data_IF_575216834722
#
_entry.id   IF_575216834722
#
_cell.length_a   1.000
_cell.length_b   1.000
_cell.length_c   1.000
_cell.angle_alpha   90.00
_cell.angle_beta   90.00
_cell.angle_gamma   90.00
#
_symmetry.space_group_name_H-M   'P 1'
#
loop_
_entity.id
_entity.type
_entity.pdbx_description
1 polymer ?
#
# COMPACT_ATOMS: atom_id res chain seq x y z
N UNK A 1 18.88 -8.63 -20.23
CA UNK A 1 19.33 -7.86 -20.42
C UNK A 1 19.77 -6.79 -19.28
N UNK A 2 20.75 -5.87 -19.54
CA UNK A 2 21.18 -5.36 -18.39
C UNK A 2 21.04 -4.55 -17.98
N UNK A 3 20.51 -4.62 -16.77
CA UNK A 3 19.82 -3.36 -15.74
C UNK A 3 20.77 -2.36 -15.34
N UNK A 4 20.86 -0.85 -15.90
CA UNK A 4 22.09 -0.47 -15.55
C UNK A 4 21.27 0.67 -14.27
N UNK A 5 21.48 1.13 -12.72
CA UNK A 5 21.05 2.23 -12.41
C UNK A 5 22.17 2.95 -11.59
N UNK A 6 21.91 3.93 -12.26
CA UNK A 6 22.93 5.28 -11.76
C UNK A 6 22.15 5.67 -10.69
N UNK A 7 22.61 6.19 -9.51
CA UNK A 7 22.30 6.85 -8.32
C UNK A 7 22.91 8.05 -8.12
N UNK A 8 21.81 9.01 -8.13
CA UNK A 8 22.32 10.62 -8.02
C UNK A 8 22.11 11.02 -6.61
N UNK A 9 22.36 10.62 -5.77
CA UNK A 9 21.54 11.33 -4.14
C UNK A 9 21.62 12.84 -4.41
N UNK A 10 21.03 13.76 -3.63
CA UNK A 10 20.08 13.76 -3.46
C UNK A 10 18.73 13.36 -4.16
N UNK A 11 19.11 13.58 -5.54
CA UNK A 11 17.85 13.41 -6.83
C UNK A 11 17.37 12.16 -6.72
N UNK A 12 17.78 11.09 -6.80
CA UNK A 12 17.74 9.76 -6.62
C UNK A 12 18.21 8.73 -7.47
N UNK A 13 17.80 7.69 -8.39
CA UNK A 13 18.28 7.07 -9.30
C UNK A 13 17.74 6.94 -10.74
N UNK A 14 18.17 6.37 -11.66
CA UNK A 14 17.83 5.74 -12.75
C UNK A 14 15.90 5.36 -12.47
N UNK A 15 15.14 6.24 -13.19
CA UNK A 15 13.82 5.89 -12.99
C UNK A 15 13.26 6.29 -12.43
N UNK A 16 13.70 6.84 -10.82
CA UNK A 16 13.14 6.95 -9.44
C UNK A 16 13.61 8.37 -8.84
N UNK A 17 12.95 9.22 -8.94
CA UNK A 17 13.32 10.60 -8.18
C UNK A 17 12.19 10.56 -7.17
N UNK A 18 13.16 11.48 -6.29
CA UNK A 18 12.85 11.90 -4.67
C UNK A 18 12.07 13.07 -4.97
N UNK A 19 10.93 13.05 -4.19
CA UNK A 19 9.66 14.06 -4.07
C UNK A 19 9.09 13.37 -6.04
N UNK A 20 9.07 12.07 -6.28
CA UNK A 20 8.19 11.41 -7.43
C UNK A 20 7.00 11.20 -6.48
N UNK A 21 5.63 11.49 -7.10
CA UNK A 21 4.51 11.39 -6.44
C UNK A 21 4.24 9.97 -7.12
N UNK A 22 3.34 9.15 -6.26
CA UNK A 22 3.00 7.57 -6.07
C UNK A 22 2.30 7.40 -7.25
N UNK A 23 1.67 8.56 -8.03
CA UNK A 23 1.13 7.74 -9.24
C UNK A 23 2.10 8.06 -10.28
N UNK A 24 3.02 8.76 -10.60
CA UNK A 24 4.29 8.52 -11.26
C UNK A 24 5.38 7.21 -10.82
N UNK A 25 5.44 6.75 -9.77
CA UNK A 25 5.76 5.83 -8.72
C UNK A 25 5.81 4.56 -9.35
N UNK A 26 4.66 4.29 -8.95
CA UNK A 26 3.81 2.91 -9.27
C UNK A 26 4.07 2.33 -10.79
N UNK A 27 3.72 3.11 -12.09
CA UNK A 27 3.97 3.00 -13.11
C UNK A 27 5.34 2.46 -13.78
N UNK A 28 6.36 3.26 -12.76
CA UNK A 28 7.50 3.66 -13.38
C UNK A 28 8.54 1.41 -12.81
N UNK A 29 7.78 1.56 -11.45
CA UNK A 29 8.45 0.56 -10.55
C UNK A 29 7.48 -0.78 -11.65
N UNK A 30 6.36 -1.00 -11.72
CA UNK A 30 6.02 -2.02 -12.71
C UNK A 30 6.73 -2.18 -14.12
N UNK A 31 6.97 -0.79 -14.76
CA UNK A 31 8.18 -1.09 -15.70
C UNK A 31 9.44 -1.63 -15.72
N UNK A 32 9.87 -1.46 -14.56
CA UNK A 32 11.12 -1.98 -14.60
C UNK A 32 10.74 -3.77 -13.78
N UNK A 33 9.62 -3.96 -13.75
CA UNK A 33 9.65 -5.58 -12.93
C UNK A 33 8.19 -5.97 -12.52
N UNK A 34 7.97 -7.12 -11.94
CA UNK A 34 7.02 -7.08 -10.84
C UNK A 34 7.15 -6.30 -9.70
N UNK A 35 6.26 -5.68 -9.31
CA UNK A 35 5.80 -5.17 -7.83
C UNK A 35 4.96 -6.18 -6.98
N UNK A 36 5.45 -6.29 -6.27
CA UNK A 36 4.69 -6.45 -4.68
C UNK A 36 5.03 -5.74 -3.42
N UNK A 37 4.16 -5.64 -2.69
CA UNK A 37 3.96 -4.58 -1.56
C UNK A 37 4.06 -5.27 -0.62
N UNK A 38 5.00 -4.91 0.37
CA UNK A 38 5.28 -5.12 1.91
C UNK A 38 4.69 -4.15 2.94
N UNK A 39 3.80 -5.09 3.67
CA UNK A 39 3.04 -4.11 4.77
C UNK A 39 4.47 -4.08 5.71
N UNK A 40 5.00 -2.80 6.34
CA UNK A 40 6.02 -2.90 7.37
C UNK A 40 5.74 -3.13 8.83
N UNK A 41 4.36 -3.45 9.40
CA UNK A 41 3.94 -3.75 10.47
C UNK A 41 4.25 -4.94 11.57
N UNK A 42 5.74 -5.07 11.42
CA UNK A 42 6.50 -6.01 12.34
C UNK A 42 7.39 -5.27 13.46
N UNK A 43 7.94 -4.04 12.94
CA UNK A 43 8.31 -3.06 13.97
C UNK A 43 7.94 -2.04 14.90
N UNK A 44 5.99 -1.75 14.57
CA UNK A 44 6.33 -0.32 15.40
C UNK A 44 6.67 0.91 15.24
N UNK A 45 6.93 0.88 13.80
CA UNK A 45 7.18 2.75 13.79
C UNK A 45 6.25 3.19 12.99
N UNK A 46 5.81 4.43 13.74
CA UNK A 46 4.99 4.94 13.40
C UNK A 46 4.75 5.73 12.19
N UNK A 47 5.74 5.85 10.66
CA UNK A 47 5.74 5.71 9.33
C UNK A 47 5.08 4.59 8.47
N UNK A 48 4.33 5.11 7.72
CA UNK A 48 4.08 5.01 6.32
C UNK A 48 5.09 4.73 5.24
N UNK A 49 5.47 3.11 5.63
CA UNK A 49 6.36 2.92 4.59
C UNK A 49 6.23 1.42 3.48
N UNK A 50 5.86 2.32 2.15
CA UNK A 50 4.96 1.37 1.26
C UNK A 50 6.40 1.13 0.55
N UNK A 51 6.79 -0.23 0.78
CA UNK A 51 7.89 -1.27 1.12
C UNK A 51 7.42 -1.76 -1.08
N UNK A 52 7.35 -0.98 -2.29
CA UNK A 52 7.57 -1.64 -3.34
C UNK A 52 8.69 -2.24 -3.89
N UNK A 53 8.24 -4.22 -3.10
CA UNK A 53 9.45 -4.30 -3.95
C UNK A 53 9.25 -4.68 -5.65
N UNK A 54 10.16 -4.31 -6.12
CA UNK A 54 10.44 -4.64 -8.37
C UNK A 54 11.20 -6.25 -7.65
N UNK A 55 10.82 -7.10 -8.32
CA UNK A 55 11.53 -8.74 -9.09
C UNK A 55 11.42 -8.66 -10.41
N UNK A 56 12.72 -8.53 -11.04
CA UNK A 56 13.31 -9.37 -11.67
C UNK A 56 13.50 -10.28 -12.12
N UNK A 57 12.68 -10.98 -13.61
CA UNK A 57 12.62 -12.39 -13.72
C UNK A 57 13.37 -13.71 -13.66
N UNK A 58 14.40 -13.13 -12.77
CA UNK A 58 15.50 -13.74 -12.54
C UNK A 58 16.50 -13.79 -11.79
N UNK A 59 16.45 -12.75 -11.16
CA UNK A 59 16.84 -11.68 -9.80
C UNK A 59 16.21 -11.43 -8.45
N UNK A 60 16.20 -11.97 -7.32
CA UNK A 60 15.50 -11.25 -6.62
C UNK A 60 16.40 -10.30 -5.84
N UNK A 61 16.91 -9.18 -6.99
CA UNK A 61 16.92 -7.78 -6.69
C UNK A 61 15.31 -7.38 -5.82
N UNK A 62 15.67 -6.22 -5.14
CA UNK A 62 14.53 -5.62 -4.15
C UNK A 62 14.45 -4.41 -4.20
N UNK A 63 14.15 -3.59 -4.82
CA UNK A 63 14.41 -1.68 -4.50
C UNK A 63 12.70 -1.73 -3.30
N UNK A 64 12.98 -1.18 -2.44
CA UNK A 64 12.15 -0.78 -1.36
C UNK A 64 12.24 0.48 -1.14
N UNK A 65 10.49 1.30 -1.55
CA UNK A 65 10.40 2.87 -1.43
C UNK A 65 9.77 3.35 0.05
N UNK A 66 10.10 4.32 0.76
CA UNK A 66 9.41 5.09 1.17
C UNK A 66 8.90 6.19 0.51
N UNK A 67 7.36 6.52 1.22
CA UNK A 67 6.77 7.25 1.19
C UNK A 67 5.99 7.54 2.59
N UNK A 68 6.83 8.82 2.88
CA UNK A 68 6.63 8.83 4.67
C UNK A 68 5.30 9.95 4.82
N UNK A 69 5.12 10.43 3.50
CA UNK A 69 3.69 11.65 2.93
C UNK A 69 2.17 10.57 2.47
N UNK A 70 2.48 9.18 2.67
CA UNK A 70 2.46 8.30 1.80
C UNK A 70 1.91 8.76 0.66
N UNK A 71 1.90 9.74 -0.41
CA UNK A 71 2.19 10.19 -1.86
C UNK A 71 3.47 10.45 -2.21
N UNK A 72 4.60 10.62 -1.99
CA UNK A 72 5.18 11.26 -2.77
C UNK A 72 6.79 10.02 -2.11
N UNK A 73 7.87 10.04 -3.28
CA UNK A 73 9.08 9.58 -2.82
C UNK A 73 9.94 9.94 -1.76
N UNK A 74 10.27 9.53 -0.92
CA UNK A 74 10.87 10.60 0.10
C UNK A 74 12.32 9.94 0.35
N UNK A 75 12.52 8.69 0.04
CA UNK A 75 13.52 7.58 0.09
C UNK A 75 13.25 6.18 -0.49
N UNK A 76 14.41 5.70 -0.65
CA UNK A 76 14.09 4.05 -1.53
C UNK A 76 15.66 3.60 -0.89
N UNK A 77 15.65 2.37 -1.38
CA UNK A 77 16.66 1.21 -0.43
C UNK A 77 16.54 0.20 -1.62
N UNK A 78 18.11 0.37 -2.36
CA UNK A 78 18.07 -1.30 -3.13
C UNK A 78 18.66 -2.17 -2.58
N UNK A 79 18.14 -3.25 -2.36
CA UNK A 79 19.11 -4.52 -1.69
C UNK A 79 19.65 -5.09 -2.66
N UNK A 80 21.39 -5.65 -2.55
CA UNK A 80 22.04 -6.90 -3.44
C UNK A 80 21.41 -7.61 -3.74
N UNK A 81 21.45 -8.23 -4.81
CA UNK A 81 20.29 -9.68 -5.61
C UNK A 81 20.79 -11.06 -4.60
N UNK A 82 20.07 -11.86 -4.17
CA UNK A 82 20.12 -12.49 -3.67
C UNK A 82 19.95 -13.95 -4.14
N UNK A 83 20.37 -15.22 -4.13
CA UNK A 83 20.12 -16.45 -4.69
C UNK A 83 18.28 -16.93 -4.23
N UNK A 84 17.82 -17.10 -5.21
CA UNK A 84 16.12 -17.68 -4.79
C UNK A 84 16.50 -19.14 -3.87
N UNK A 85 15.80 -19.19 -3.10
CA UNK A 85 15.96 -20.70 -2.70
C UNK A 85 15.83 -22.02 -3.25
N UNK A 86 16.61 -22.73 -3.16
CA UNK A 86 17.37 -23.87 -4.40
C UNK A 86 17.58 -23.51 -5.53
N UNK A 87 17.89 -22.10 -5.95
CA UNK A 87 18.50 -21.85 -7.35
C UNK A 87 20.05 -21.64 -6.95
N UNK A 88 21.11 -22.78 -7.70
CA UNK A 88 22.18 -22.52 -7.43
C UNK A 88 22.96 -21.55 -8.56
N UNK A 89 22.98 -20.58 -8.38
CA UNK A 89 23.91 -19.46 -8.88
C UNK A 89 22.41 -18.00 -9.23
N UNK A 90 23.42 -16.71 -8.14
CA UNK A 90 22.76 -15.89 -8.91
C UNK A 90 23.64 -15.17 -10.35
N UNK A 91 22.90 -15.14 -11.17
CA UNK A 91 23.20 -14.53 -12.50
C UNK A 91 22.67 -12.93 -12.21
N UNK A 92 23.85 -12.49 -11.59
CA UNK A 92 23.67 -10.95 -11.18
C UNK A 92 24.33 -10.03 -12.37
N UNK A 93 25.15 -10.43 -13.31
CA UNK A 93 25.42 -10.10 -14.18
C UNK A 93 24.70 -8.87 -14.80
N UNK A 94 23.44 -8.98 -15.04
CA UNK A 94 22.01 -8.56 -15.42
C UNK A 94 21.91 -7.19 -15.00
N UNK A 95 22.90 -7.01 -13.24
CA UNK A 95 22.29 -5.45 -12.95
C UNK A 95 23.71 -4.88 -12.10
N UNK A 96 23.45 -3.43 -12.48
CA UNK A 96 24.31 -2.79 -12.02
C UNK A 96 23.84 -1.80 -11.20
N UNK A 97 24.11 -1.58 -10.40
CA UNK A 97 24.24 -0.18 -9.67
C UNK A 97 24.94 0.55 -8.91
N UNK A 98 25.24 1.82 -10.05
CA UNK A 98 26.54 2.43 -9.71
C UNK A 98 26.62 4.15 -9.50
N UNK A 99 27.32 4.20 -8.26
CA UNK A 99 27.86 5.86 -8.05
C UNK A 99 28.52 6.40 -8.67
N UNK A 100 28.49 7.94 -9.41
CA UNK A 100 29.78 7.92 -10.28
C UNK A 100 30.55 7.22 -10.84
N UNK A 101 30.06 5.85 -11.65
CA UNK A 101 30.78 5.13 -12.13
C UNK A 101 30.93 3.75 -11.21
N UNK A 102 31.07 3.90 -10.03
CA UNK A 102 31.63 2.87 -8.85
C UNK A 102 30.35 2.22 -8.80
N UNK A 103 30.52 0.67 -8.94
CA UNK A 103 29.26 -0.38 -8.62
C UNK A 103 29.33 -0.52 -7.30
N UNK A 104 28.84 -0.62 -6.62
CA UNK A 104 28.16 -0.41 -5.21
C UNK A 104 28.28 -1.78 -4.70
N UNK A 105 27.52 -2.65 -5.22
CA UNK A 105 27.66 -3.95 -4.97
C UNK A 105 28.40 -4.78 -5.23
N UNK A 106 29.59 -4.71 -5.95
CA UNK A 106 30.57 -5.12 -6.57
C UNK A 106 32.08 -4.55 -6.10
N UNK A 107 32.11 -3.36 -5.33
CA UNK A 107 33.33 -2.86 -4.82
C UNK A 107 33.41 -3.35 -3.66
N UNK A 108 34.26 -4.02 -3.02
CA UNK A 108 34.84 -4.03 -1.46
C UNK A 108 33.95 -2.77 -0.86
N UNK A 109 33.12 -2.75 0.20
CA UNK A 109 32.76 -2.23 1.19
C UNK A 109 33.69 -1.47 1.63
N UNK A 110 34.79 -1.76 2.21
CA UNK A 110 35.90 -0.67 2.65
C UNK A 110 36.51 -0.03 1.56
N UNK A 111 36.64 -0.14 0.44
CA UNK A 111 37.33 -0.09 -0.93
C UNK A 111 36.46 1.12 -1.49
N UNK A 112 34.50 1.04 -1.39
CA UNK A 112 33.79 1.54 -1.50
C UNK A 112 33.97 2.97 -0.51
N UNK A 113 33.94 2.93 0.82
CA UNK A 113 34.08 3.90 1.68
C UNK A 113 35.18 4.66 1.76
N UNK A 114 36.49 4.03 1.47
CA UNK A 114 37.65 4.96 1.08
C UNK A 114 37.69 5.68 -0.40
N UNK A 115 36.67 5.26 -1.46
CA UNK A 115 36.59 6.50 -2.40
C UNK A 115 35.53 7.32 -2.36
N UNK A 116 34.30 7.08 -1.23
CA UNK A 116 33.89 8.22 -1.32
C UNK A 116 34.47 8.91 0.33
N UNK A 117 35.45 8.72 0.96
CA UNK A 117 36.00 9.81 1.39
C UNK A 117 37.02 10.65 0.69
N UNK A 118 37.97 9.96 0.15
CA UNK A 118 38.68 10.49 -1.35
C UNK A 118 38.29 11.64 -1.97
N UNK A 119 36.34 11.37 -2.25
CA UNK A 119 35.93 12.67 -2.97
C UNK A 119 35.67 13.98 -1.66
N UNK A 120 35.90 13.64 -0.49
CA UNK A 120 35.49 14.10 0.16
C UNK A 120 34.43 14.26 1.32
N UNK A 121 33.58 13.66 0.98
CA UNK A 121 32.47 13.39 1.86
C UNK A 121 32.77 12.99 3.46
N UNK A 122 31.73 12.99 4.42
CA UNK A 122 32.14 12.22 6.01
C UNK A 122 31.53 11.17 6.19
N UNK A 123 31.79 9.57 6.56
CA UNK A 123 31.24 9.10 6.75
C UNK A 123 31.10 8.72 8.25
N UNK A 124 29.27 8.98 8.41
CA UNK A 124 29.18 8.38 9.88
C UNK A 124 29.11 6.77 10.01
N UNK A 125 29.65 6.60 10.66
CA UNK A 125 29.98 4.87 11.73
C UNK A 125 29.58 4.41 13.35
N UNK A 126 28.55 6.03 13.57
CA UNK A 126 28.41 5.81 14.58
C UNK A 126 26.81 4.66 15.01
N UNK A 127 25.95 4.66 14.28
CA UNK A 127 24.79 4.22 14.37
C UNK A 127 24.70 2.69 14.70
N UNK A 128 25.63 1.60 13.83
CA UNK A 128 25.89 0.08 14.52
C UNK A 128 27.15 -0.59 13.27
N UNK A 129 27.83 -1.56 13.83
CA UNK A 129 28.70 -2.03 12.67
C UNK A 129 27.62 -2.42 11.57
N UNK A 130 28.64 -2.27 10.57
CA UNK A 130 27.92 -2.49 9.32
C UNK A 130 27.28 -1.73 8.78
N UNK A 131 26.66 -0.80 9.34
CA UNK A 131 25.79 0.68 8.79
C UNK A 131 26.66 2.38 8.73
N UNK A 132 26.16 2.57 7.39
CA UNK A 132 27.35 3.50 7.19
C UNK A 132 26.33 4.86 6.82
N UNK A 133 26.53 5.80 6.79
CA UNK A 133 25.48 7.17 7.02
C UNK A 133 26.85 8.08 6.04
N UNK A 134 26.33 8.98 5.34
CA UNK A 134 26.83 10.14 4.19
C UNK A 134 25.98 11.05 4.60
N UNK A 135 26.00 11.71 5.39
CA UNK A 135 25.10 12.51 5.86
C UNK A 135 24.96 13.85 5.14
N UNK A 136 25.86 14.34 4.32
CA UNK A 136 25.86 15.26 3.54
C UNK A 136 25.57 14.94 1.76
N UNK A 137 25.85 13.67 1.55
CA UNK A 137 24.89 12.90 0.31
C UNK A 137 24.04 12.09 1.54
N UNK A 138 22.50 11.96 1.31
CA UNK A 138 21.61 11.41 2.00
C UNK A 138 21.41 9.97 1.56
N UNK A 139 21.93 8.95 1.91
CA UNK A 139 22.70 8.09 1.47
C UNK A 139 23.42 6.87 2.52
N UNK A 140 22.69 5.80 2.51
CA UNK A 140 23.27 4.84 3.54
C UNK A 140 23.76 3.93 3.15
N UNK A 141 24.37 2.73 3.67
CA UNK A 141 24.79 1.63 2.74
C UNK A 141 24.39 0.77 4.41
N UNK A 142 24.16 -0.84 4.04
CA UNK A 142 24.75 -1.70 4.77
C UNK A 142 25.20 -2.79 4.47
N UNK A 143 25.71 -3.24 5.25
CA UNK A 143 27.00 -4.82 5.44
C UNK A 143 25.63 -5.94 5.41
N UNK A 144 25.04 -5.37 6.25
CA UNK A 144 24.25 -6.63 7.05
C UNK A 144 23.65 -7.54 6.07
N UNK A 145 23.77 -9.20 6.20
CA UNK A 145 23.23 -10.03 5.26
C UNK A 145 22.59 -11.08 6.12
N UNK A 146 21.61 -11.33 5.80
CA UNK A 146 20.86 -12.47 6.85
C UNK A 146 20.73 -13.79 6.39
N UNK A 147 21.89 -13.93 5.52
CA UNK A 147 22.19 -15.19 4.27
C UNK A 147 23.69 -14.99 4.05
N UNK A 148 24.38 -16.63 3.97
CA UNK A 148 25.43 -16.37 3.37
C UNK A 148 25.91 -15.63 2.12
N UNK A 149 27.11 -15.00 2.43
CA UNK A 149 27.91 -14.08 1.51
C UNK A 149 29.48 -14.04 1.87
N UNK A 150 29.91 -14.00 0.86
CA UNK A 150 32.02 -13.49 0.55
C UNK A 150 32.15 -12.53 2.05
N UNK A 151 32.59 -12.88 2.98
CA UNK A 151 32.92 -12.40 4.38
C UNK A 151 34.54 -11.88 3.92
N UNK A 152 34.68 -10.62 4.45
CA UNK A 152 36.43 -10.22 4.83
C UNK A 152 36.68 -10.60 6.16
N UNK A 153 38.20 -10.77 6.62
CA UNK A 153 38.95 -10.73 8.06
C UNK A 153 38.09 -10.43 8.86
N UNK A 154 37.38 -9.16 9.07
CA UNK A 154 36.63 -9.11 9.98
C UNK A 154 35.44 -9.63 10.29
N UNK A 155 35.03 -10.65 9.73
CA UNK A 155 33.83 -11.68 9.83
C UNK A 155 32.88 -10.96 9.06
N UNK A 156 32.72 -9.32 8.43
CA UNK A 156 32.07 -8.37 7.88
C UNK A 156 31.43 -9.02 6.33
N UNK A 157 30.42 -9.04 6.07
CA UNK A 157 30.25 -9.44 4.26
C UNK A 157 31.15 -8.45 3.48
N UNK A 158 31.52 -8.89 2.78
CA UNK A 158 32.64 -8.48 1.85
C UNK A 158 32.34 -6.82 1.06
N UNK A 159 30.69 -7.34 0.78
CA UNK A 159 30.38 -6.63 -0.23
C UNK A 159 29.22 -5.44 0.10
N UNK A 160 28.48 -4.26 0.32
CA UNK A 160 27.36 -3.63 0.54
C UNK A 160 26.42 -4.88 -0.11
N UNK A 161 25.40 -4.56 1.01
CA UNK A 161 23.94 -5.56 0.59
C UNK A 161 22.45 -4.91 0.79
N UNK A 162 23.11 -3.74 1.25
CA UNK A 162 21.99 -2.42 0.57
C UNK A 162 22.80 -1.11 0.65
N UNK A 163 21.92 -0.40 -0.59
CA UNK A 163 22.41 0.66 -0.24
C UNK A 163 20.57 1.77 -0.63
N UNK A 164 20.48 3.20 0.38
CA UNK A 164 19.68 3.60 0.48
C UNK A 164 19.74 5.07 0.15
N UNK A 165 19.12 5.38 -0.97
CA UNK A 165 18.69 7.08 -1.36
C UNK A 165 17.89 7.89 -0.65
N UNK A 166 17.80 8.73 -0.14
CA UNK A 166 16.73 9.75 0.74
C UNK A 166 16.86 11.05 -0.15
N UNK A 167 15.64 11.75 0.24
CA UNK A 167 16.19 12.85 0.60
C UNK A 167 16.35 13.76 1.75
N UNK A 168 16.50 15.19 1.40
CA UNK A 168 17.23 16.02 2.70
C UNK A 168 16.62 15.78 3.77
N UNK A 169 15.49 15.51 4.27
CA UNK A 169 14.62 15.23 5.09
C UNK A 169 14.47 14.09 5.98
N UNK A 170 15.46 12.90 5.03
CA UNK A 170 15.12 11.74 6.12
C UNK A 170 15.72 11.44 7.40
N UNK A 171 17.23 12.16 6.76
CA UNK A 171 18.51 12.20 7.91
C UNK A 171 18.09 13.40 9.05
N UNK A 172 17.17 14.97 8.63
CA UNK A 172 16.88 15.73 9.12
C UNK A 172 16.07 16.05 10.06
N UNK A 173 15.24 14.76 11.45
CA UNK A 173 14.44 15.11 12.25
C UNK A 173 12.69 14.68 11.67
N UNK A 174 12.05 13.89 12.89
CA UNK A 174 10.62 13.31 12.48
C UNK A 174 10.18 14.26 11.87
N UNK A 175 9.81 13.81 10.46
CA UNK A 175 8.87 14.24 10.28
C UNK A 175 7.52 13.72 11.29
N UNK A 176 6.90 14.52 12.18
CA UNK A 176 5.27 14.26 12.69
C UNK A 176 4.55 14.08 11.28
N UNK A 177 3.77 13.22 11.17
CA UNK A 177 3.06 13.61 9.48
C UNK A 177 1.83 14.04 10.46
N UNK A 178 1.98 15.18 9.78
CA UNK A 178 0.94 16.56 9.72
C UNK A 178 -0.45 16.10 9.34
N UNK A 179 -0.79 15.74 9.91
CA UNK A 179 -2.75 15.20 9.72
C UNK A 179 -3.01 16.74 9.42
N UNK A 180 -2.98 17.81 9.45
CA UNK A 180 -2.79 19.22 9.09
C UNK A 180 -2.75 19.31 7.88
N UNK A 181 -1.98 18.82 7.31
CA UNK A 181 -1.88 18.38 5.92
C UNK A 181 -2.65 18.14 4.84
N UNK A 182 -3.28 17.31 5.39
CA UNK A 182 -4.55 16.25 4.79
C UNK A 182 -5.71 17.82 4.29
N UNK A 183 -5.45 18.64 3.28
CA UNK A 183 -6.36 19.41 2.87
C UNK A 183 -7.38 20.29 3.78
N UNK A 184 -7.18 20.92 4.46
CA UNK A 184 -8.30 21.61 5.72
C UNK A 184 -9.20 22.29 5.08
N UNK A 185 -9.98 21.57 4.01
CA UNK A 185 -10.90 21.85 2.78
C UNK A 185 -12.17 20.78 3.58
N UNK A 186 -13.18 21.08 3.86
CA UNK A 186 -14.14 19.84 3.47
C UNK A 186 -14.25 19.56 2.01
N UNK A 187 -14.18 17.96 2.28
CA UNK A 187 -14.66 17.38 0.64
C UNK A 187 -16.34 17.49 1.02
N UNK A 188 -16.51 17.65 -0.65
CA UNK A 188 -18.05 18.25 -0.46
C UNK A 188 -18.20 16.66 -1.90
N UNK A 189 -18.52 15.39 -1.52
CA UNK A 189 -18.09 14.59 -2.57
C UNK A 189 -19.90 13.72 -2.82
N UNK A 190 -19.72 12.86 -3.66
CA UNK A 190 -21.19 12.31 -4.00
C UNK A 190 -20.57 10.84 -4.84
N UNK A 191 -20.90 9.83 -3.85
CA UNK A 191 -20.10 8.67 -4.84
C UNK A 191 -21.69 8.16 -5.08
N UNK A 192 -22.15 7.65 -6.44
CA UNK A 192 -23.19 6.74 -6.96
C UNK A 192 -23.13 5.31 -7.47
N UNK A 193 -23.52 4.32 -6.69
CA UNK A 193 -23.40 3.20 -6.92
C UNK A 193 -24.10 2.91 -8.43
N UNK A 194 -23.40 2.57 -9.02
CA UNK A 194 -24.19 2.09 -10.23
C UNK A 194 -23.61 0.26 -10.78
N UNK A 195 -24.34 -0.52 -9.60
CA UNK A 195 -23.97 -2.14 -9.72
C UNK A 195 -24.51 -2.08 -10.96
N UNK A 196 -24.27 -3.24 -12.36
CA UNK A 196 -22.85 -3.67 -12.08
C UNK A 196 -21.66 -3.24 -12.22
N UNK A 197 -21.63 -1.78 -12.74
CA UNK A 197 -20.42 -1.31 -13.30
C UNK A 197 -19.36 -1.09 -12.41
N UNK A 198 -19.67 -0.26 -11.32
CA UNK A 198 -19.05 0.28 -9.74
C UNK A 198 -19.53 1.19 -9.45
N UNK A 199 -18.70 2.21 -9.22
CA UNK A 199 -18.91 3.42 -8.58
C UNK A 199 -18.91 4.44 -9.11
N UNK A 200 -19.76 5.66 -9.69
CA UNK A 200 -19.23 6.46 -10.81
C UNK A 200 -18.31 7.30 -10.48
N UNK A 201 -17.18 7.54 -11.80
CA UNK A 201 -15.49 7.86 -11.59
C UNK A 201 -14.71 6.64 -11.03
N UNK A 202 -14.84 5.75 -10.79
CA UNK A 202 -14.53 4.16 -10.57
C UNK A 202 -15.27 3.13 -10.63
N UNK A 203 -15.33 2.63 -12.89
CA UNK A 203 -15.84 1.57 -12.82
C UNK A 203 -14.63 0.45 -12.38
N UNK A 204 -15.37 -0.70 -12.44
CA UNK A 204 -14.17 -2.32 -12.38
C UNK A 204 -14.18 -2.24 -13.52
N UNK A 205 -12.76 -2.98 -13.15
CA UNK A 205 -11.84 -3.61 -14.30
C UNK A 205 -11.12 -2.00 -14.39
N UNK A 206 -10.90 -0.85 -14.22
CA UNK A 206 -9.97 0.37 -13.93
C UNK A 206 -8.56 -0.44 -13.79
N UNK A 207 -7.58 0.20 -14.31
CA UNK A 207 -6.37 0.34 -14.05
C UNK A 207 -6.11 0.36 -12.88
N UNK A 208 -4.76 0.03 -11.95
CA UNK A 208 -4.45 0.95 -10.55
C UNK A 208 -3.60 2.25 -10.71
N UNK A 209 -3.01 2.38 -11.83
CA UNK A 209 -2.73 3.44 -12.14
C UNK A 209 -3.45 4.36 -12.21
N UNK A 210 -4.31 4.76 -12.96
CA UNK A 210 -5.90 4.96 -13.08
C UNK A 210 -6.75 5.55 -11.92
N UNK A 211 -6.49 4.45 -11.25
CA UNK A 211 -7.48 4.10 -10.11
C UNK A 211 -6.53 5.39 -9.13
N UNK A 212 -5.23 5.27 -8.74
CA UNK A 212 -4.19 6.05 -8.02
C UNK A 212 -4.67 7.57 -8.02
N UNK A 213 -4.51 7.45 -9.51
CA UNK A 213 -5.23 9.16 -10.02
C UNK A 213 -6.27 9.93 -9.94
N UNK A 214 -7.24 8.68 -9.79
CA UNK A 214 -9.00 9.10 -9.57
C UNK A 214 -8.96 9.79 -8.33
N UNK A 215 -7.92 8.49 -7.32
CA UNK A 215 -8.31 8.62 -6.08
C UNK A 215 -7.57 10.12 -4.87
N UNK A 216 -6.96 10.23 -5.53
CA UNK A 216 -5.58 11.08 -5.07
C UNK A 216 -6.13 12.39 -4.74
N UNK A 217 -7.46 12.95 -5.62
CA UNK A 217 -8.36 14.25 -5.22
C UNK A 217 -9.08 14.11 -3.93
N UNK A 218 -9.64 12.62 -3.40
CA UNK A 218 -10.77 12.81 -2.79
C UNK A 218 -10.02 12.36 -1.25
N UNK A 219 -8.27 11.93 -1.27
CA UNK A 219 -7.90 11.80 0.45
C UNK A 219 -6.52 11.39 0.15
N UNK A 220 -6.16 11.05 1.53
CA UNK A 220 -5.11 10.37 1.37
C UNK A 220 -4.87 9.06 1.34
N UNK A 221 -4.10 8.96 -0.08
CA UNK A 221 -4.19 7.35 -0.84
C UNK A 221 -3.55 6.15 0.30
N UNK A 222 -3.61 5.38 0.99
CA UNK A 222 -2.84 4.08 1.34
C UNK A 222 -2.75 2.81 0.92
N UNK A 223 -1.95 2.41 0.15
CA UNK A 223 -1.49 1.30 -0.78
C UNK A 223 -1.44 0.22 0.65
N UNK A 224 -2.26 -0.96 0.81
CA UNK A 224 -1.65 -2.63 1.47
C UNK A 224 -1.77 -3.26 0.61
N UNK A 225 -0.53 -4.31 1.20
CA UNK A 225 -0.89 -5.78 -0.01
C UNK A 225 -0.95 -6.67 1.35
N UNK A 226 -2.22 -7.92 0.38
CA UNK A 226 -2.60 -8.81 1.66
C UNK A 226 -1.98 -10.15 1.04
N UNK A 227 -0.97 -9.86 0.35
CA UNK A 227 -0.04 -10.90 0.21
C UNK A 227 0.48 -11.82 0.87
N UNK A 228 0.88 -11.48 2.08
CA UNK A 228 0.96 -12.24 3.36
C UNK A 228 -0.48 -13.48 3.89
N UNK A 229 -1.82 -12.92 3.26
CA UNK A 229 -2.58 -13.90 3.63
C UNK A 229 -3.02 -14.57 2.01
N UNK A 230 -2.44 -14.19 0.74
CA UNK A 230 -2.36 -15.04 -0.14
C UNK A 230 -1.78 -14.26 -1.44
N UNK A 231 -0.76 -15.42 -1.82
CA UNK A 231 0.60 -15.36 -2.09
C UNK A 231 0.20 -14.79 -3.99
N UNK A 232 -0.85 -14.80 -4.41
CA UNK A 232 -1.48 -14.73 -5.52
C UNK A 232 -2.25 -13.57 -5.98
N UNK A 233 -1.95 -12.26 -5.52
CA UNK A 233 -2.38 -11.03 -5.90
C UNK A 233 -3.01 -10.32 -5.71
N UNK A 234 -3.11 -9.58 -4.51
CA UNK A 234 -4.55 -9.19 -3.83
C UNK A 234 -3.51 -7.08 -2.94
N UNK A 235 -4.33 -6.75 -4.20
CA UNK A 235 -3.59 -4.82 -3.45
C UNK A 235 -5.39 -4.09 -3.14
N UNK A 236 -4.84 -3.48 -2.12
CA UNK A 236 -6.35 -2.82 -1.48
C UNK A 236 -5.70 -0.89 -1.51
N UNK A 237 -6.16 -0.45 -2.61
CA UNK A 237 -5.73 1.29 -2.03
C UNK A 237 -6.90 1.52 -1.38
N UNK A 238 -6.76 2.31 -0.28
CA UNK A 238 -7.41 3.22 0.58
C UNK A 238 -7.09 4.69 0.48
N UNK A 239 -8.76 5.16 0.40
CA UNK A 239 -8.99 6.63 0.52
C UNK A 239 -9.36 7.21 2.14
N UNK A 240 -8.44 7.51 2.71
CA UNK A 240 -8.54 8.08 4.27
C UNK A 240 -8.14 9.15 4.38
N UNK A 241 -9.56 9.97 5.27
CA UNK A 241 -9.81 10.89 5.50
C UNK A 241 -10.39 10.88 7.08
N UNK A 242 -10.36 11.91 8.34
CA UNK A 242 -10.75 11.53 9.06
C UNK A 242 -12.11 11.32 9.34
N UNK A 243 -13.36 11.71 8.59
CA UNK A 243 -14.24 11.66 8.65
C UNK A 243 -15.08 10.05 7.70
N UNK A 244 -13.87 9.72 7.28
CA UNK A 244 -14.59 8.61 5.96
C UNK A 244 -13.15 8.09 5.04
N UNK A 245 -14.10 6.80 5.01
CA UNK A 245 -12.78 6.00 4.59
C UNK A 245 -13.21 4.64 3.25
N UNK A 246 -12.31 4.96 2.20
CA UNK A 246 -12.70 4.27 0.92
C UNK A 246 -12.07 3.26 0.76
N UNK A 247 -12.71 2.02 0.17
CA UNK A 247 -11.02 0.91 -0.11
C UNK A 247 -11.64 0.15 -1.42
N UNK A 248 -10.65 0.18 -2.19
CA UNK A 248 -10.59 -0.03 -3.52
C UNK A 248 -9.74 -1.49 -3.58
N UNK A 249 -10.38 -2.75 -4.17
CA UNK A 249 -9.81 -3.56 -3.98
C UNK A 249 -9.10 -3.98 -5.63
N UNK A 250 -7.98 -4.51 -5.74
CA UNK A 250 -7.44 -5.02 -7.08
C UNK A 250 -7.23 -6.14 -6.62
N UNK A 251 -8.09 -7.28 -6.54
CA UNK A 251 -8.02 -8.88 -6.26
C UNK A 251 -7.01 -9.41 -7.51
N UNK A 252 -7.41 -9.04 -8.56
CA UNK A 252 -5.98 -9.37 -9.67
C UNK A 252 -4.54 -8.63 -9.43
N UNK A 253 -4.52 -7.75 -8.73
CA UNK A 253 -3.20 -7.39 -8.42
C UNK A 253 -3.11 -6.03 -9.47
N UNK A 254 -3.94 -6.29 -10.33
CA UNK A 254 -3.93 -4.96 -11.44
C UNK A 254 -5.05 -3.69 -12.17
N UNK A 255 -6.15 -4.19 -11.76
CA UNK A 255 -7.87 -3.92 -11.96
C UNK A 255 -8.37 -3.57 -10.82
N UNK A 256 -9.40 -2.36 -10.47
CA UNK A 256 -10.33 -3.11 -9.75
C UNK A 256 -11.01 -3.55 -9.79
N UNK A 257 -11.51 -4.36 -8.48
CA UNK A 257 -12.33 -5.68 -8.58
C UNK A 257 -13.63 -5.47 -7.76
N UNK A 258 -13.50 -4.59 -6.58
CA UNK A 258 -14.44 -3.89 -5.71
C UNK A 258 -14.17 -2.92 -4.86
N UNK A 259 -15.15 -2.32 -4.25
CA UNK A 259 -15.17 -0.89 -3.73
C UNK A 259 -16.33 -1.24 -2.27
N UNK A 260 -15.44 -1.00 -1.28
CA UNK A 260 -16.19 -0.91 -0.18
C UNK A 260 -15.82 0.88 0.29
N UNK A 261 -17.30 1.15 0.55
CA UNK A 261 -17.46 2.74 1.13
C UNK A 261 -17.95 2.66 2.95
N UNK A 262 -16.69 3.32 3.71
CA UNK A 262 -17.57 3.01 5.20
C UNK A 262 -18.47 4.36 5.21
N UNK A 263 -19.17 4.70 6.06
CA UNK A 263 -20.16 5.39 6.55
C UNK A 263 -19.28 6.32 7.54
N UNK A 264 -19.35 7.84 6.79
CA UNK A 264 -18.84 8.89 6.78
C UNK A 264 -19.25 9.20 9.12
N UNK A 265 -18.05 9.48 9.77
CA UNK A 265 -18.16 9.45 11.06
C UNK A 265 -17.97 11.18 11.19
N UNK A 266 -19.00 11.82 11.51
CA UNK A 266 -19.22 13.14 11.40
C UNK A 266 -18.25 14.46 12.70
N UNK A 267 -18.37 12.95 13.86
CA UNK A 267 -17.13 13.49 14.83
C UNK A 267 -15.88 13.07 14.88
N UNK A 268 -15.52 12.86 14.04
CA UNK A 268 -14.04 12.95 13.18
C UNK A 268 -13.66 13.78 12.34
N UNK A 269 -14.84 14.91 11.62
CA UNK A 269 -14.22 15.01 10.66
C UNK A 269 -15.15 15.92 9.76
N UNK A 270 -15.27 17.22 8.96
CA UNK A 270 -16.67 18.07 8.56
C UNK A 270 -16.60 17.97 7.29
N UNK A 271 -16.08 16.10 6.43
CA UNK A 271 -16.40 16.17 4.60
C UNK A 271 -18.14 15.83 5.16
N UNK A 272 -18.62 16.13 3.95
CA UNK A 272 -19.89 16.04 3.50
C UNK A 272 -19.79 14.87 2.27
N UNK A 273 -19.94 13.68 2.57
CA UNK A 273 -19.91 12.61 1.56
C UNK A 273 -21.81 11.96 1.79
N UNK A 274 -22.06 11.96 0.40
CA UNK A 274 -23.25 11.31 0.02
C UNK A 274 -23.13 9.55 -0.60
N UNK A 275 -23.00 8.93 -0.20
CA UNK A 275 -23.09 7.20 -0.80
C UNK A 275 -24.74 6.90 -1.13
N UNK A 276 -24.94 6.95 -2.80
CA UNK A 276 -26.34 6.45 -3.16
C UNK A 276 -26.10 5.12 -3.75
N UNK A 277 -27.28 4.76 -3.71
CA UNK A 277 -27.51 2.91 -4.23
C UNK A 277 -28.99 3.72 -5.05
N UNK A 278 -28.94 3.75 -6.31
CA UNK A 278 -30.17 3.38 -6.94
C UNK A 278 -31.06 4.65 -6.43
N UNK A 279 -30.58 5.98 -6.26
CA UNK A 279 -31.04 7.18 -5.47
C UNK A 279 -31.42 6.82 -4.42
N UNK A 280 -31.08 6.04 -3.54
CA UNK A 280 -31.27 6.38 -1.93
C UNK A 280 -30.15 6.42 -1.51
N UNK A 281 -30.20 7.56 -0.37
CA UNK A 281 -29.39 7.36 0.71
C UNK A 281 -28.44 6.29 1.60
N UNK A 282 -27.43 5.36 1.15
CA UNK A 282 -27.14 4.52 1.85
C UNK A 282 -26.98 4.57 3.40
N UNK A 283 -26.45 5.40 3.72
CA UNK A 283 -25.89 5.89 5.53
C UNK A 283 -26.98 6.42 5.78
N UNK A 284 -27.66 7.43 5.48
CA UNK A 284 -29.18 7.80 5.98
C UNK A 284 -29.98 7.39 6.23
N UNK A 285 -30.59 6.27 5.26
CA UNK A 285 -31.45 5.76 5.33
C UNK A 285 -31.19 4.70 6.68
N UNK A 286 -32.56 4.33 7.04
CA UNK A 286 -32.53 3.37 8.26
C UNK A 286 -32.35 1.80 7.82
N UNK A 287 -31.02 1.05 7.98
CA UNK A 287 -30.50 0.14 7.43
C UNK A 287 -31.89 -1.07 7.32
N UNK A 288 -33.02 -1.33 7.98
CA UNK A 288 -34.17 -2.30 7.63
C UNK A 288 -34.97 -1.49 5.95
N UNK A 289 -34.99 -0.48 6.19
CA UNK A 289 -35.90 0.59 5.13
C UNK A 289 -35.45 0.58 4.22
N UNK A 290 -34.02 0.91 3.91
CA UNK A 290 -33.28 0.32 3.03
C UNK A 290 -33.39 -1.15 2.23
N UNK A 291 -33.05 -2.07 3.20
CA UNK A 291 -33.59 -3.39 2.57
C UNK A 291 -34.74 -3.86 2.29
N UNK A 292 -35.84 -3.10 2.88
CA UNK A 292 -37.23 -3.29 2.59
C UNK A 292 -37.43 -2.49 1.13
N UNK A 293 -36.81 -1.26 0.69
CA UNK A 293 -36.82 -0.34 -0.40
C UNK A 293 -36.17 -1.58 -1.51
N UNK A 294 -35.16 -1.96 -1.38
CA UNK A 294 -34.71 -2.55 -2.12
C UNK A 294 -35.14 -4.25 -2.68
N UNK A 295 -36.24 -5.05 -1.77
CA UNK A 295 -36.83 -6.03 -1.71
C UNK A 295 -37.99 -5.49 -2.60
N UNK A 296 -38.82 -4.31 -2.65
CA UNK A 296 -39.94 -4.11 -3.24
C UNK A 296 -39.53 -3.51 -4.53
N UNK A 297 -38.15 -3.34 -4.83
CA UNK A 297 -37.80 -3.15 -6.46
C UNK A 297 -37.83 -4.17 -7.16
N UNK A 298 -37.67 -5.65 -6.30
CA UNK A 298 -37.35 -6.86 -7.04
C UNK A 298 -36.23 -7.60 -6.74
N UNK A 299 -35.58 -7.33 -6.12
CA UNK A 299 -34.33 -7.50 -5.76
C UNK A 299 -34.13 -8.73 -4.66
N UNK A 300 -33.37 -9.62 -4.94
CA UNK A 300 -33.27 -10.72 -4.14
C UNK A 300 -32.78 -10.39 -2.83
N UNK A 301 -32.96 -10.29 -1.50
CA UNK A 301 -32.42 -10.15 -0.18
C UNK A 301 -31.73 -11.73 0.05
N UNK A 302 -30.33 -11.89 0.48
CA UNK A 302 -29.59 -13.01 1.30
C UNK A 302 -29.51 -12.45 2.52
N UNK A 303 -30.09 -12.63 3.67
CA UNK A 303 -29.92 -12.34 5.11
C UNK A 303 -29.48 -13.37 6.07
N UNK A 304 -28.82 -14.14 5.24
CA UNK A 304 -28.51 -15.64 5.96
C UNK A 304 -27.69 -15.29 7.14
N UNK A 305 -26.68 -14.04 7.20
CA UNK A 305 -26.03 -13.08 8.13
C UNK A 305 -26.67 -11.75 8.34
N UNK A 306 -27.59 -11.61 8.87
CA UNK A 306 -27.73 -10.54 9.32
C UNK A 306 -27.36 -9.24 9.54
N UNK A 307 -25.90 -9.57 10.20
CA UNK A 307 -24.90 -8.47 10.67
C UNK A 307 -24.04 -8.29 9.12
N UNK A 308 -24.19 -8.92 7.43
CA UNK A 308 -23.85 -9.00 6.36
C UNK A 308 -25.18 -8.90 5.25
N UNK A 309 -25.98 -8.33 5.08
CA UNK A 309 -27.04 -8.82 4.36
C UNK A 309 -26.37 -8.00 2.92
N UNK A 310 -26.82 -8.94 1.82
CA UNK A 310 -26.29 -8.47 0.40
C UNK A 310 -27.51 -8.52 -0.43
N UNK A 311 -27.69 -8.47 -1.78
CA UNK A 311 -28.18 -8.64 -2.60
C UNK A 311 -27.11 -8.96 -3.86
N UNK A 312 -27.34 -10.56 -4.39
CA UNK A 312 -26.29 -11.20 -5.49
C UNK A 312 -26.18 -10.62 -6.45
N UNK A 313 -27.59 -10.37 -6.89
CA UNK A 313 -28.33 -9.48 -7.97
C UNK A 313 -27.62 -8.31 -8.54
N UNK A 314 -27.01 -7.65 -7.83
CA UNK A 314 -26.52 -6.64 -7.47
C UNK A 314 -24.78 -6.26 -7.43
N UNK A 315 -24.23 -7.42 -6.70
CA UNK A 315 -23.33 -7.66 -6.44
C UNK A 315 -22.89 -6.47 -4.98
N UNK A 316 -23.78 -6.76 -4.63
CA UNK A 316 -24.06 -5.27 -3.23
C UNK A 316 -24.16 -6.36 -2.10
N UNK A 317 -23.19 -5.68 -0.89
CA UNK A 317 -23.27 -6.34 0.03
C UNK A 317 -23.24 -5.00 1.42
N UNK A 318 -23.56 -5.04 2.19
CA UNK A 318 -23.68 -3.96 3.37
C UNK A 318 -23.26 -4.47 4.48
N UNK A 319 -22.77 -3.55 5.54
CA UNK A 319 -22.19 -3.91 7.05
C UNK A 319 -22.61 -3.45 7.87
N UNK A 320 -23.63 -4.27 8.77
CA UNK A 320 -24.10 -3.33 10.63
C UNK A 320 -23.34 -3.98 11.46
N UNK A 321 -21.93 -4.76 11.55
CA UNK A 321 -21.36 -4.70 12.68
C UNK A 321 -20.90 -3.52 13.09
N UNK A 322 -20.91 -3.01 14.76
CA UNK A 322 -20.68 -2.10 15.33
C UNK A 322 -18.85 -1.46 15.26
N UNK A 323 -18.81 -0.42 14.68
CA UNK A 323 -17.14 -0.11 14.43
C UNK A 323 -17.02 1.13 15.74
N UNK A 324 -18.17 1.66 16.49
CA UNK A 324 -18.11 2.77 16.96
C UNK A 324 -19.39 2.80 17.51
N UNK A 325 -19.88 3.95 19.03
CA UNK A 325 -21.13 3.94 19.44
C UNK A 325 -22.03 4.79 18.58
N UNK A 326 -22.84 4.10 17.79
CA UNK A 326 -23.86 4.44 16.98
C UNK A 326 -25.40 3.85 17.20
N UNK A 327 -26.19 4.60 16.69
CA UNK A 327 -27.62 4.41 17.31
C UNK A 327 -27.91 3.05 16.82
N UNK A 328 -28.94 2.39 17.73
CA UNK A 328 -29.68 0.86 17.44
C UNK A 328 -30.76 0.79 17.01
N UNK A 329 -30.97 0.04 16.19
CA UNK A 329 -32.35 -0.33 15.58
C UNK A 329 -32.82 -1.51 16.66
N UNK A 330 -34.30 -1.71 16.85
CA UNK A 330 -35.19 -2.74 17.66
C UNK A 330 -33.75 -4.33 17.92
N UNK A 331 -33.52 -4.65 17.12
CA UNK A 331 -32.75 -5.57 16.56
C UNK A 331 -31.13 -5.79 17.15
N UNK A 332 -31.32 -4.63 17.80
CA UNK A 332 -29.82 -4.01 18.83
C UNK A 332 -28.65 -4.26 17.65
N UNK A 333 -28.84 -4.35 16.34
CA UNK A 333 -27.68 -3.77 15.42
C UNK A 333 -27.87 -2.05 14.84
N UNK A 334 -26.57 -1.51 14.85
CA UNK A 334 -26.77 -0.34 13.92
C UNK A 334 -27.87 0.08 13.11
N UNK A 335 -28.88 1.24 13.64
CA UNK A 335 -29.58 2.19 13.01
C UNK A 335 -29.45 2.17 11.12
N UNK A 336 -28.10 2.30 11.48
CA UNK A 336 -27.75 2.58 9.72
C UNK A 336 -26.51 1.61 9.45
N UNK A 337 -26.16 1.20 8.29
CA UNK A 337 -25.51 0.83 7.62
C UNK A 337 -23.93 1.49 7.73
N UNK A 338 -22.87 0.46 8.01
CA UNK A 338 -21.54 1.03 8.43
C UNK A 338 -20.65 1.10 7.48
N UNK A 339 -21.08 0.21 6.73
CA UNK A 339 -20.17 0.02 5.20
C UNK A 339 -21.04 -0.44 3.92
N UNK A 340 -20.92 -0.24 3.09
CA UNK A 340 -21.65 -1.04 1.53
C UNK A 340 -20.04 -1.07 0.98
N UNK A 341 -20.39 -2.83 -0.04
CA UNK A 341 -19.16 -3.05 -0.65
C UNK A 341 -20.15 -3.19 -1.85
N UNK A 342 -19.65 -3.00 -3.39
CA UNK A 342 -19.87 -3.26 -4.51
C UNK A 342 -18.99 -4.50 -5.32
N UNK A 343 -19.11 -5.37 -5.89
CA UNK A 343 -18.56 -6.03 -6.38
C UNK A 343 -19.22 -6.03 -8.07
N UNK A 344 -18.21 -6.70 -9.18
CA UNK A 344 -18.42 -7.12 -10.47
C UNK A 344 -19.76 -8.29 -10.55
N UNK A 345 -20.34 -8.45 -11.62
CA UNK A 345 -20.85 -9.61 -11.46
C UNK A 345 -20.45 -10.71 -10.99
N UNK A 346 -20.95 -11.61 -10.25
CA UNK A 346 -21.10 -12.92 -9.29
C UNK A 346 -19.74 -12.69 -8.60
N UNK A 347 -19.80 -11.16 -8.20
CA UNK A 347 -18.58 -11.62 -7.08
C UNK A 347 -18.82 -12.33 -5.76
N UNK A 348 -20.26 -12.45 -5.22
CA UNK A 348 -20.97 -13.23 -4.71
C UNK A 348 -21.40 -14.39 -4.66
N UNK A 349 -21.07 -15.17 -5.73
CA UNK A 349 -21.57 -16.33 -6.33
C UNK A 349 -20.36 -17.15 -6.41
N UNK A 350 -19.24 -16.68 -6.08
CA UNK A 350 -17.88 -17.51 -5.37
C UNK A 350 -18.14 -17.85 -3.71
N UNK A 351 -17.97 -19.25 -3.56
CA UNK A 351 -17.98 -19.49 -1.94
C UNK A 351 -16.94 -18.81 -1.19
N UNK A 352 -17.43 -18.64 -0.07
CA UNK A 352 -16.24 -17.00 0.18
C UNK A 352 -15.24 -18.58 0.53
N UNK A 353 -13.98 -18.23 0.55
CA UNK A 353 -12.78 -18.85 1.02
C UNK A 353 -12.74 -19.85 2.22
N UNK A 354 -12.37 -20.86 2.04
CA UNK A 354 -12.92 -21.71 3.35
C UNK A 354 -11.89 -21.03 4.49
N UNK A 355 -12.31 -20.23 5.41
CA UNK A 355 -11.35 -20.18 6.76
C UNK A 355 -10.19 -20.92 6.93
N UNK A 356 -8.45 -20.71 6.60
CA UNK A 356 -7.83 -21.54 6.79
C UNK A 356 -7.59 -21.39 8.28
N UNK A 357 -7.84 -22.97 8.98
CA UNK A 357 -7.24 -23.83 10.09
C UNK A 357 -6.70 -22.86 11.15
N UNK A 358 -6.64 -21.46 11.45
CA UNK A 358 -5.78 -20.60 12.85
C UNK A 358 -6.94 -20.10 13.86
N UNK A 359 -7.99 -20.30 13.37
CA UNK A 359 -9.31 -19.83 14.15
C UNK A 359 -9.49 -18.25 14.05
N UNK A 360 -8.84 -17.52 12.75
CA UNK A 360 -9.09 -16.31 12.16
C UNK A 360 -10.57 -16.16 11.70
N UNK A 361 -11.59 -14.92 12.18
CA UNK A 361 -12.52 -15.02 11.34
C UNK A 361 -11.83 -14.70 9.49
N UNK A 362 -13.54 -14.90 8.49
CA UNK A 362 -13.24 -14.71 7.84
C UNK A 362 -12.58 -13.11 7.16
N UNK A 363 -11.54 -13.25 5.99
CA UNK A 363 -11.26 -12.14 5.85
C UNK A 363 -12.10 -10.50 5.44
N UNK A 364 -13.45 -11.06 4.48
CA UNK A 364 -14.53 -10.71 4.47
C UNK A 364 -15.02 -9.83 6.37
N UNK A 365 -15.06 -10.36 6.71
CA UNK A 365 -15.33 -9.82 8.20
C UNK A 365 -13.66 -9.29 8.90
N UNK A 366 -12.67 -8.98 8.28
CA UNK A 366 -11.55 -7.85 8.76
C UNK A 366 -11.33 -6.94 8.23
N UNK A 367 -12.49 -6.81 6.82
CA UNK A 367 -12.67 -5.41 6.69
C UNK A 367 -13.77 -5.03 7.14
N UNK A 368 -14.38 -5.21 8.33
CA UNK A 368 -15.60 -4.64 9.36
C UNK A 368 -15.06 -4.15 10.94
N UNK A 369 -13.28 -4.33 11.08
CA UNK A 369 -12.79 -3.35 11.98
C UNK A 369 -12.96 -2.14 11.54
N UNK A 370 -13.30 -1.10 12.18
CA UNK A 370 -12.25 0.19 12.22
C UNK A 370 -11.30 0.02 12.78
N UNK A 371 -9.86 0.80 12.35
CA UNK A 371 -9.07 1.39 12.74
C UNK A 371 -9.30 1.40 14.35
N UNK A 372 -8.82 0.64 15.27
CA UNK A 372 -8.93 1.25 16.28
C UNK A 372 -7.69 1.97 16.59
N UNK A 373 -7.79 3.39 16.95
CA UNK A 373 -6.48 4.27 17.26
C UNK A 373 -5.81 3.93 18.32
#
# INVERSE_FOLDING_TARGET
MAMEIELDPPNGATGYKIGMPVGELIPAAVSSGRVVITDPDQAGLHYMKVDLTVYLENSSFAIVFGLEDGCTLTYFELHAPRPLPGREGTDTDDLHVTWRGIDVFRTPALELLERIEAEGFEIDRREAPGHYTVPELPFGFTRNAGHDVPRADDGEPLFMQSVLVAGDRYYGREPDFDFSKIGPEPLEHRFEIDPPNGVAGFPFGMPMEELVAATTPLGHVRLEDLAQARPDLYAMLFVVRPSFTAIFACEDGYTLTAIELWAPNPDRGQDRITVELLGIDVFNTPALELLDLLVARGYTLDDTDPDHPRFPELAIGFTRTRGHDVPLAPDGRPQYFQAVLAGPPGYYDQPLPPTRLDGGEPWKSRLTRPFAG
#
